data_IF_330818062772
#
_entry.id   IF_330818062772
#
_cell.length_a   1.000
_cell.length_b   1.000
_cell.length_c   1.000
_cell.angle_alpha   90.00
_cell.angle_beta   90.00
_cell.angle_gamma   90.00
#
_symmetry.space_group_name_H-M   'P 1'
#
loop_
_entity.id
_entity.type
_entity.pdbx_description
1 polymer ?
#
# COMPACT_ATOMS: atom_id res chain seq x y z
N UNK A 1 11.17 -17.31 -8.17
CA UNK A 1 10.52 -16.23 -8.24
C UNK A 1 8.71 -16.68 -8.11
N UNK A 2 7.90 -16.42 -7.03
CA UNK A 2 7.18 -17.10 -6.60
C UNK A 2 5.87 -16.82 -7.77
N UNK A 3 4.90 -17.59 -8.04
CA UNK A 3 4.03 -17.69 -9.46
C UNK A 3 3.07 -16.60 -8.34
N UNK A 4 2.27 -15.53 -9.17
CA UNK A 4 1.74 -15.15 -9.06
C UNK A 4 0.65 -15.32 -8.22
N UNK A 5 0.66 -14.97 -6.80
CA UNK A 5 -0.31 -14.82 -5.19
C UNK A 5 -0.09 -13.67 -5.19
N UNK A 6 -1.17 -13.18 -5.33
CA UNK A 6 -1.91 -11.61 -4.87
C UNK A 6 -3.22 -11.53 -5.07
N UNK A 7 -3.61 -10.57 -4.34
CA UNK A 7 -5.28 -10.57 -4.00
C UNK A 7 -5.63 -9.34 -4.89
N UNK A 8 -6.76 -9.61 -5.91
CA UNK A 8 -6.92 -8.02 -6.55
C UNK A 8 -8.40 -7.31 -6.50
N UNK A 9 -8.36 -6.62 -6.03
CA UNK A 9 -9.36 -5.51 -6.02
C UNK A 9 -9.80 -5.06 -7.01
N UNK A 10 -11.01 -5.14 -8.05
CA UNK A 10 -11.02 -4.73 -9.17
C UNK A 10 -11.83 -3.64 -8.72
N UNK A 11 -11.79 -3.05 -10.53
CA UNK A 11 -12.95 -1.53 -10.08
C UNK A 11 -14.56 -1.79 -9.71
N UNK A 12 -14.89 -1.09 -8.79
CA UNK A 12 -16.38 -0.95 -8.33
C UNK A 12 -16.33 -2.72 -7.03
N UNK A 13 -15.32 -3.52 -6.67
CA UNK A 13 -15.33 -4.26 -5.58
C UNK A 13 -14.78 -3.50 -4.68
N UNK A 14 -15.13 -4.16 -3.68
CA UNK A 14 -14.56 -3.56 -2.27
C UNK A 14 -14.10 -4.96 -1.17
N UNK A 15 -12.83 -5.09 -0.53
CA UNK A 15 -12.30 -5.80 0.53
C UNK A 15 -12.59 -5.23 1.50
N UNK A 16 -12.71 -5.77 2.55
CA UNK A 16 -12.42 -5.59 4.15
C UNK A 16 -11.67 -6.88 4.73
N UNK A 17 -10.89 -6.04 5.16
CA UNK A 17 -10.00 -7.29 6.28
C UNK A 17 -10.10 -6.93 7.77
N UNK A 18 -10.71 -7.40 8.67
CA UNK A 18 -10.96 -6.71 9.58
C UNK A 18 -10.23 -8.18 10.72
N UNK A 19 -9.46 -7.51 11.46
CA UNK A 19 -9.21 -8.40 12.62
C UNK A 19 -8.53 -9.60 12.14
N UNK A 20 -8.01 -9.45 10.62
CA UNK A 20 -7.02 -10.61 10.32
C UNK A 20 -5.64 -10.88 10.21
N UNK A 21 -4.96 -11.83 9.88
CA UNK A 21 -3.50 -11.52 9.13
C UNK A 21 -2.97 -12.40 7.70
N UNK A 22 -3.11 -11.58 6.93
CA UNK A 22 -2.37 -12.19 5.60
C UNK A 22 -0.95 -11.87 5.51
N UNK A 23 -0.53 -13.23 4.74
CA UNK A 23 0.85 -13.13 5.50
C UNK A 23 1.44 -14.09 3.79
N UNK A 24 2.23 -13.94 3.51
CA UNK A 24 3.20 -14.65 2.51
C UNK A 24 3.95 -15.81 3.47
N UNK A 25 4.92 -16.32 2.61
CA UNK A 25 5.23 -17.91 3.17
C UNK A 25 6.60 -17.40 3.16
N UNK A 26 7.57 -17.59 4.83
CA UNK A 26 9.16 -17.29 4.30
C UNK A 26 9.78 -17.46 3.29
N UNK A 27 10.50 -16.41 2.62
CA UNK A 27 11.32 -16.75 1.76
C UNK A 27 10.95 -17.01 0.21
N UNK A 28 9.46 -16.88 0.35
CA UNK A 28 8.52 -16.72 -0.62
C UNK A 28 7.79 -16.14 -0.87
N UNK A 29 7.90 -14.24 -0.78
CA UNK A 29 7.04 -13.11 -0.85
C UNK A 29 5.94 -13.51 -1.74
N UNK A 30 4.88 -13.09 -1.15
CA UNK A 30 3.74 -12.89 -2.33
C UNK A 30 3.54 -11.31 -2.76
N UNK A 31 2.80 -11.16 -4.08
CA UNK A 31 2.85 -9.54 -4.47
C UNK A 31 1.79 -9.09 -3.72
N UNK A 32 1.16 -9.09 -2.99
CA UNK A 32 0.16 -8.58 -2.11
C UNK A 32 -1.08 -8.37 -2.55
N UNK A 33 -1.77 -7.24 -2.25
CA UNK A 33 -3.07 -6.52 -2.41
C UNK A 33 -2.99 -5.89 -3.97
N UNK A 34 -3.73 -5.87 -5.04
CA UNK A 34 -3.49 -4.56 -5.73
C UNK A 34 -5.16 -4.13 -5.90
N UNK A 35 -5.17 -2.67 -5.63
CA UNK A 35 -6.61 -2.34 -5.95
C UNK A 35 -6.57 -1.38 -7.07
N UNK A 36 -7.41 -1.75 -7.69
CA UNK A 36 -7.42 -1.79 -9.56
C UNK A 36 -8.30 -0.38 -9.20
N UNK A 37 -7.66 0.72 -9.73
CA UNK A 37 -8.70 2.49 -10.06
C UNK A 37 -8.66 2.57 -11.48
N UNK A 38 -9.23 3.70 -12.09
CA UNK A 38 -9.86 4.20 -13.02
C UNK A 38 -9.21 5.87 -13.11
N UNK A 39 -7.80 5.82 -13.58
CA UNK A 39 -6.81 7.03 -13.70
C UNK A 39 -7.36 8.07 -14.21
N UNK A 40 -8.51 7.90 -15.00
CA UNK A 40 -9.67 9.05 -15.75
C UNK A 40 -10.65 9.99 -14.91
N UNK A 41 -11.11 9.09 -14.04
CA UNK A 41 -11.96 9.40 -12.92
C UNK A 41 -11.75 9.39 -11.47
N UNK A 42 -12.57 10.68 -10.74
CA UNK A 42 -11.80 11.06 -9.20
C UNK A 42 -12.90 9.44 -8.83
N UNK A 43 -12.56 9.60 -7.28
CA UNK A 43 -12.45 8.32 -6.83
C UNK A 43 -14.43 8.13 -6.10
N UNK A 44 -14.83 9.47 -6.54
CA UNK A 44 -16.38 8.80 -6.08
C UNK A 44 -16.96 8.64 -7.35
N UNK A 45 -17.00 8.29 -8.43
CA UNK A 45 -17.31 8.48 -10.00
C UNK A 45 -18.01 7.07 -9.47
N UNK A 46 -18.82 6.90 -10.54
CA UNK A 46 -19.65 5.64 -10.30
C UNK A 46 -20.22 5.20 -12.42
N UNK A 47 -19.85 4.49 -12.61
CA UNK A 47 -19.79 3.84 -13.53
C UNK A 47 -21.73 3.64 -14.69
N UNK A 48 -21.43 3.66 -15.79
CA UNK A 48 -23.19 3.91 -16.27
C UNK A 48 -23.76 2.49 -15.44
N UNK A 49 -23.50 1.11 -14.98
CA UNK A 49 -23.86 0.36 -14.48
C UNK A 49 -24.28 0.47 -13.24
N UNK A 50 -23.96 1.81 -12.75
CA UNK A 50 -24.10 1.74 -11.03
C UNK A 50 -22.76 1.47 -9.76
N UNK A 51 -21.93 0.98 -10.51
CA UNK A 51 -20.92 0.65 -9.73
C UNK A 51 -19.74 1.88 -9.66
N UNK A 52 -19.12 1.45 -8.07
CA UNK A 52 -17.52 2.75 -8.08
C UNK A 52 -17.21 2.52 -9.29
N UNK A 53 -15.90 3.05 -10.24
CA UNK A 53 -15.03 3.09 -11.06
C UNK A 53 -13.78 2.83 -10.24
N UNK A 54 -13.67 3.01 -9.11
CA UNK A 54 -12.71 2.29 -8.21
C UNK A 54 -12.37 1.11 -7.55
N UNK A 55 -11.26 0.67 -7.32
CA UNK A 55 -11.49 -0.95 -6.51
C UNK A 55 -11.16 -0.46 -5.02
N UNK A 56 -11.76 -1.19 -4.10
CA UNK A 56 -11.66 -0.35 -2.61
C UNK A 56 -11.40 -1.19 -1.51
N UNK A 57 -9.94 -1.21 -0.75
CA UNK A 57 -9.29 -2.29 0.21
C UNK A 57 -9.49 -1.02 1.53
N UNK A 58 -10.62 -1.69 2.31
CA UNK A 58 -10.54 -1.18 4.11
C UNK A 58 -9.56 -2.23 4.74
N UNK A 59 -8.66 -2.14 5.65
CA UNK A 59 -7.60 -2.80 6.93
C UNK A 59 -8.17 -2.21 8.26
N UNK A 60 -9.17 -2.74 8.93
CA UNK A 60 -9.04 -2.56 10.73
C UNK A 60 -8.53 -3.52 10.96
N UNK A 61 -7.76 -3.25 12.42
CA UNK A 61 -7.16 -3.89 13.08
C UNK A 61 -6.42 -5.51 12.59
N UNK A 62 -6.11 -5.28 11.43
CA UNK A 62 -4.98 -6.25 10.75
C UNK A 62 -3.59 -6.67 10.20
N UNK A 63 -3.50 -7.08 10.01
CA UNK A 63 -1.51 -7.58 9.81
C UNK A 63 -1.51 -7.45 8.46
N UNK A 64 -0.70 -7.52 7.73
CA UNK A 64 -0.44 -7.38 5.86
C UNK A 64 1.17 -7.47 6.26
N UNK A 65 1.86 -9.13 6.00
CA UNK A 65 3.06 -8.91 6.05
C UNK A 65 3.90 -9.53 4.98
N UNK A 66 5.03 -9.86 4.79
CA UNK A 66 5.84 -10.75 4.17
C UNK A 66 5.67 -10.39 3.06
N UNK A 67 5.33 -9.24 2.65
CA UNK A 67 4.91 -8.77 0.38
C UNK A 67 6.29 -8.34 -0.50
N UNK A 68 6.13 -8.61 -1.23
CA UNK A 68 6.84 -7.57 -2.31
C UNK A 68 6.04 -6.29 -2.19
N UNK A 69 4.99 -5.81 -2.64
CA UNK A 69 3.90 -5.07 -1.88
C UNK A 69 3.07 -4.94 -1.12
N UNK A 70 2.93 -4.69 0.71
CA UNK A 70 1.42 -5.00 1.10
C UNK A 70 0.68 -4.76 0.48
N UNK A 71 0.10 -3.98 0.11
CA UNK A 71 -0.88 -2.98 -0.97
C UNK A 71 -0.44 -2.48 -2.15
N UNK A 72 -1.08 -2.48 -2.97
CA UNK A 72 -0.44 -1.51 -4.23
C UNK A 72 -1.88 -0.49 -4.87
N UNK A 73 -1.88 0.60 -5.06
CA UNK A 73 -3.49 1.39 -5.61
C UNK A 73 -3.00 1.34 -6.86
N UNK A 74 -2.70 0.46 -7.56
CA UNK A 74 -2.86 0.22 -9.27
C UNK A 74 -2.68 -1.59 -9.79
N UNK A 75 -2.05 -1.44 -10.48
CA UNK A 75 -1.65 -2.90 -11.21
C UNK A 75 -0.13 -3.49 -11.66
N UNK A 76 -0.17 -4.63 -11.39
CA UNK A 76 1.11 -5.00 -11.98
C UNK A 76 0.99 -6.38 -12.74
N UNK A 77 1.62 -6.93 -13.91
CA UNK A 77 1.63 -7.90 -14.71
C UNK A 77 1.23 -9.36 -14.23
N UNK A 78 0.77 -9.67 -14.94
CA UNK A 78 0.30 -9.83 -16.67
C UNK A 78 -1.22 -9.68 -17.06
N UNK A 79 -1.32 -9.07 -17.92
CA UNK A 79 -2.40 -7.79 -18.77
C UNK A 79 -3.44 -8.04 -18.39
N UNK A 80 -4.62 -6.97 -18.21
CA UNK A 80 -5.77 -7.54 -17.57
C UNK A 80 -6.58 -8.16 -18.90
N UNK A 81 -7.33 -8.99 -19.09
CA UNK A 81 -7.80 -9.99 -20.30
C UNK A 81 -8.41 -8.22 -20.79
N UNK A 82 -8.51 -8.38 -21.91
CA UNK A 82 -8.72 -7.52 -23.07
C UNK A 82 -8.26 -6.36 -23.91
N UNK A 83 -6.84 -6.57 -23.54
CA UNK A 83 -5.83 -5.28 -24.71
C UNK A 83 -6.27 -4.23 -24.44
N UNK A 84 -5.03 -2.94 -24.44
CA UNK A 84 -5.47 -1.61 -24.72
C UNK A 84 -5.35 -0.53 -23.62
N UNK A 85 -5.15 -1.57 -22.21
CA UNK A 85 -4.92 0.21 -20.91
C UNK A 85 -3.74 -0.47 -20.70
N UNK A 86 -2.84 0.76 -20.40
CA UNK A 86 -1.70 0.45 -19.65
C UNK A 86 -1.77 0.33 -18.02
N UNK A 87 -0.73 -0.09 -17.35
CA UNK A 87 -0.54 0.28 -16.19
C UNK A 87 -1.22 1.18 -15.36
N UNK A 88 -0.86 2.49 -15.72
CA UNK A 88 -1.30 3.71 -15.68
C UNK A 88 -2.29 3.68 -15.15
N UNK A 89 -3.43 3.02 -16.32
CA UNK A 89 -5.10 3.09 -16.44
C UNK A 89 -5.70 2.65 -14.96
N UNK A 90 -5.02 1.82 -14.38
CA UNK A 90 -5.59 1.30 -13.17
C UNK A 90 -5.17 1.82 -11.68
N UNK A 91 -4.28 3.24 -12.22
CA UNK A 91 -3.91 3.77 -10.84
C UNK A 91 -5.13 4.46 -10.09
N UNK A 92 -5.71 4.98 -9.05
CA UNK A 92 -6.25 5.61 -8.22
C UNK A 92 -7.28 4.46 -7.62
N UNK A 93 -6.94 3.14 -6.62
CA UNK A 93 -7.53 2.56 -6.25
C UNK A 93 -7.58 3.28 -4.88
N UNK A 94 -8.36 2.80 -4.11
CA UNK A 94 -8.41 3.65 -2.84
C UNK A 94 -8.14 2.52 -1.51
N UNK A 95 -7.34 2.90 -0.47
CA UNK A 95 -6.62 2.33 0.16
C UNK A 95 -6.87 3.26 1.73
N UNK A 96 -7.85 2.46 2.25
CA UNK A 96 -8.22 3.07 3.83
C UNK A 96 -7.23 2.18 4.89
N UNK A 97 -6.44 2.11 6.03
CA UNK A 97 -6.15 1.42 7.06
C UNK A 97 -6.17 2.20 7.85
N UNK A 98 -6.48 1.69 9.16
CA UNK A 98 -7.07 1.66 10.34
C UNK A 98 -6.58 0.85 11.39
N UNK A 99 -5.62 1.46 12.39
CA UNK A 99 -5.15 0.10 13.45
C UNK A 99 -4.39 -0.71 12.49
N UNK A 100 -3.52 -0.81 12.13
CA UNK A 100 -3.29 -1.91 10.75
C UNK A 100 -1.87 -1.94 10.56
N UNK A 101 -1.23 -3.00 11.05
CA UNK A 101 -0.06 -3.35 10.80
C UNK A 101 0.78 -3.82 9.79
N UNK A 102 1.52 -3.30 8.82
CA UNK A 102 2.58 -3.46 7.58
C UNK A 102 3.92 -4.00 8.36
N UNK A 103 4.22 -5.54 7.89
CA UNK A 103 5.40 -5.69 8.33
C UNK A 103 6.39 -6.32 7.24
N UNK A 104 7.32 -6.27 7.39
CA UNK A 104 8.55 -7.04 6.67
C UNK A 104 8.01 -6.86 5.03
N UNK A 105 7.35 -6.04 4.63
CA UNK A 105 7.22 -6.15 2.64
C UNK A 105 8.16 -5.25 2.57
N UNK A 106 8.53 -5.04 1.42
CA UNK A 106 9.62 -4.56 0.56
C UNK A 106 9.34 -3.11 0.54
N UNK A 107 7.94 -2.92 -0.02
CA UNK A 107 6.98 -1.54 0.30
C UNK A 107 6.14 -1.88 0.71
N UNK A 108 5.21 -1.36 2.00
CA UNK A 108 4.12 -2.04 2.59
C UNK A 108 3.02 -1.16 1.66
N UNK A 109 2.92 0.36 1.17
CA UNK A 109 1.95 0.85 0.96
C UNK A 109 2.87 1.27 -0.58
N UNK A 110 1.88 1.16 -1.98
CA UNK A 110 2.59 2.10 -3.29
C UNK A 110 1.17 2.59 -3.54
N UNK A 111 1.65 4.33 -4.07
CA UNK A 111 0.65 4.78 -4.92
C UNK A 111 1.27 5.16 -6.29
N UNK A 112 1.03 5.48 -6.94
CA UNK A 112 1.47 5.31 -8.54
C UNK A 112 0.74 7.18 -8.93
N UNK A 113 1.08 7.22 -10.18
CA UNK A 113 0.25 8.97 -10.73
C UNK A 113 -0.97 8.61 -11.12
N UNK A 114 -1.89 9.86 -9.79
CA UNK A 114 -3.15 10.14 -9.76
C UNK A 114 -3.47 11.39 -9.26
N UNK A 115 -4.11 11.83 -10.73
CA UNK A 115 -4.35 13.69 -10.27
C UNK A 115 -5.46 14.09 -9.88
N UNK A 116 -6.67 13.33 -9.05
CA UNK A 116 -7.32 13.67 -8.06
C UNK A 116 -7.35 13.94 -6.85
N UNK A 117 -8.13 14.22 -6.53
CA UNK A 117 -7.83 14.13 -5.08
C UNK A 117 -8.48 12.81 -4.23
N UNK A 118 -7.75 12.12 -3.33
CA UNK A 118 -7.70 10.84 -2.78
C UNK A 118 -8.22 10.67 -1.83
N UNK A 119 -9.27 9.61 -1.12
CA UNK A 119 -9.60 9.09 -0.15
C UNK A 119 -8.81 8.58 0.75
N UNK A 120 -7.67 7.62 0.40
CA UNK A 120 -6.51 7.00 0.59
C UNK A 120 -6.06 7.42 2.02
N UNK A 121 -5.40 6.55 2.76
CA UNK A 121 -5.38 7.10 4.54
C UNK A 121 -5.10 6.19 5.46
N UNK A 122 -3.95 6.65 6.36
CA UNK A 122 -3.55 5.83 7.33
C UNK A 122 -4.17 6.30 7.97
N UNK A 123 -4.31 5.66 9.04
CA UNK A 123 -4.78 6.23 11.01
C UNK A 123 -4.43 4.89 12.11
N UNK A 124 -3.13 5.24 12.68
CA UNK A 124 -2.99 4.56 13.92
C UNK A 124 -2.52 3.00 13.59
N UNK A 125 -1.91 3.38 12.22
CA UNK A 125 -0.96 2.23 11.85
C UNK A 125 0.26 1.90 12.66
N UNK A 126 0.79 1.19 12.27
CA UNK A 126 2.53 0.89 12.84
C UNK A 126 3.27 0.21 11.26
N UNK A 127 4.06 0.51 10.70
CA UNK A 127 5.02 0.07 9.81
C UNK A 127 6.27 0.16 10.32
N UNK A 128 5.98 -1.55 10.19
CA UNK A 128 7.86 -2.10 10.83
C UNK A 128 8.59 -3.00 9.82
N UNK A 129 9.78 -3.09 10.06
CA UNK A 129 10.86 -3.67 9.54
C UNK A 129 11.79 -4.32 10.75
N UNK A 130 11.70 -5.54 10.46
CA UNK A 130 12.32 -6.41 11.80
C UNK A 130 13.63 -7.62 11.43
N UNK A 131 13.94 -7.33 10.32
CA UNK A 131 14.35 -8.55 8.64
C UNK A 131 13.80 -9.82 9.14
N UNK A 132 12.65 -9.66 9.30
CA UNK A 132 11.68 -10.87 9.02
C UNK A 132 11.27 -11.32 7.91
N UNK A 133 11.43 -12.95 7.84
CA UNK A 133 11.88 -13.29 6.47
C UNK A 133 12.47 -13.17 5.50
N UNK A 134 13.77 -13.20 5.84
CA UNK A 134 15.04 -12.58 5.02
C UNK A 134 14.37 -13.16 3.09
N UNK A 135 14.10 -12.47 2.17
CA UNK A 135 13.73 -12.54 1.45
C UNK A 135 15.32 -12.48 0.17
N UNK A 136 15.57 -13.79 0.08
CA UNK A 136 16.76 -14.08 -0.91
C UNK A 136 16.60 -12.80 -1.90
N UNK A 137 17.39 -11.81 -1.78
CA UNK A 137 17.53 -10.96 -2.86
C UNK A 137 16.23 -10.06 -3.14
N UNK A 138 15.87 -9.71 -2.07
CA UNK A 138 14.32 -8.37 -1.97
C UNK A 138 15.01 -7.96 -0.82
N UNK A 139 15.28 -6.59 -1.36
CA UNK A 139 15.71 -5.35 0.07
C UNK A 139 14.48 -4.81 0.56
N UNK A 140 15.14 -4.35 1.85
CA UNK A 140 13.46 -3.31 2.04
C UNK A 140 13.92 -1.90 1.45
N UNK A 141 12.69 -1.27 1.11
CA UNK A 141 12.91 -0.27 0.23
C UNK A 141 12.52 0.88 0.58
N UNK A 142 11.28 1.04 0.93
CA UNK A 142 10.28 2.09 1.68
C UNK A 142 9.14 1.82 2.57
N UNK A 143 8.50 2.05 3.84
CA UNK A 143 7.03 1.77 4.26
C UNK A 143 6.04 2.18 2.80
N UNK A 144 6.11 3.59 3.11
CA UNK A 144 5.13 4.27 1.56
C UNK A 144 5.75 5.30 0.71
N UNK A 145 5.46 4.46 -0.99
CA UNK A 145 6.26 4.67 -1.52
C UNK A 145 4.82 5.72 -2.58
N UNK A 146 5.08 7.12 -2.69
CA UNK A 146 4.38 7.74 -3.50
C UNK A 146 5.02 8.58 -4.80
N UNK A 147 4.82 8.31 -5.98
CA UNK A 147 4.93 9.20 -7.12
C UNK A 147 3.94 10.06 -8.03
N UNK A 148 3.94 10.67 -8.33
CA UNK A 148 2.78 11.71 -8.94
C UNK A 148 1.78 11.49 -8.25
N UNK A 149 1.38 11.78 -7.00
CA UNK A 149 0.06 11.52 -6.18
C UNK A 149 -0.25 12.04 -5.68
N UNK A 150 -1.85 12.82 -5.66
CA UNK A 150 -2.42 13.94 -5.52
C UNK A 150 -2.25 14.42 -3.67
N UNK A 151 -2.29 13.19 -2.71
CA UNK A 151 -2.30 13.36 -1.45
C UNK A 151 -2.61 12.17 -0.38
N UNK A 152 -2.08 11.94 -0.08
CA UNK A 152 -1.93 10.47 1.16
C UNK A 152 -2.38 11.71 2.54
N UNK A 153 -2.86 11.02 3.53
CA UNK A 153 -3.36 11.18 5.04
C UNK A 153 -2.75 10.10 5.40
N UNK A 154 -1.76 10.79 6.68
CA UNK A 154 -1.19 10.01 7.51
C UNK A 154 -1.38 10.37 9.06
N UNK A 155 -2.29 9.85 9.65
CA UNK A 155 -2.48 10.51 10.63
C UNK A 155 -2.05 9.28 12.16
N UNK A 156 -1.14 9.53 13.21
CA UNK A 156 -0.92 8.83 14.11
C UNK A 156 -0.37 7.31 13.95
N UNK A 157 0.70 7.54 12.63
CA UNK A 157 1.09 6.07 12.39
C UNK A 157 2.49 6.03 12.91
N UNK A 158 3.37 4.97 13.69
CA UNK A 158 4.98 4.92 13.34
C UNK A 158 5.15 3.93 12.42
N UNK A 159 6.31 4.33 12.11
CA UNK A 159 7.54 3.86 11.00
C UNK A 159 8.86 3.41 11.85
N UNK A 160 8.87 2.20 11.75
CA UNK A 160 10.24 1.60 12.52
C UNK A 160 10.88 0.47 12.22
N UNK A 161 12.12 0.61 11.26
CA UNK A 161 12.97 -0.19 11.45
C UNK A 161 14.19 -1.08 12.40
N UNK A 162 13.90 -2.02 12.92
CA UNK A 162 14.46 -2.43 13.85
C UNK A 162 15.50 -3.80 13.17
N UNK A 163 16.09 -3.44 11.90
CA UNK A 163 17.15 -4.53 11.28
C UNK A 163 18.43 -4.43 12.25
N UNK A 164 19.47 -4.99 12.35
CA UNK A 164 20.37 -5.04 12.94
C UNK A 164 21.77 -5.04 12.02
N UNK A 165 21.74 -6.05 10.73
CA UNK A 165 22.93 -6.63 10.22
C UNK A 165 22.65 -5.37 8.86
N UNK A 166 22.87 -4.27 9.42
CA UNK A 166 23.58 -3.06 8.31
C UNK A 166 24.82 -3.34 7.94
N UNK A 167 24.68 -3.06 6.41
CA UNK A 167 26.06 -3.16 6.17
C UNK A 167 26.27 -1.92 5.66
N UNK A 168 25.33 -0.47 5.47
CA UNK A 168 25.66 0.27 4.12
C UNK A 168 24.08 1.08 4.87
N UNK A 169 24.24 2.76 4.80
CA UNK A 169 23.01 3.15 4.77
C UNK A 169 21.58 3.24 3.95
N UNK A 170 21.98 2.59 2.82
CA UNK A 170 21.75 2.19 1.34
C UNK A 170 20.32 1.16 1.91
N UNK A 171 21.10 0.45 2.67
CA UNK A 171 20.09 -0.66 3.27
C UNK A 171 18.97 -0.49 3.87
N UNK A 172 18.79 0.49 4.94
CA UNK A 172 18.41 1.17 5.59
C UNK A 172 16.73 1.59 5.38
N UNK A 173 16.47 1.25 3.92
CA UNK A 173 15.73 1.89 3.25
C UNK A 173 14.92 3.20 4.14
N UNK A 174 13.75 3.90 3.61
CA UNK A 174 13.01 5.07 4.04
C UNK A 174 11.84 4.45 4.84
N UNK A 175 11.72 5.91 5.23
CA UNK A 175 9.92 5.70 6.15
C UNK A 175 8.89 6.14 5.30
N UNK A 176 9.27 6.98 4.21
CA UNK A 176 8.29 7.85 3.30
C UNK A 176 9.13 7.81 1.87
N UNK A 177 9.17 7.16 0.82
CA UNK A 177 9.39 8.28 -0.45
C UNK A 177 7.83 8.94 -0.98
N UNK A 178 8.66 9.78 -0.73
CA UNK A 178 7.71 11.24 -2.05
C UNK A 178 8.12 11.77 -2.75
N UNK A 179 7.49 11.99 -4.27
CA UNK A 179 8.35 12.19 -5.76
C UNK A 179 7.07 12.92 -6.37
N UNK A 180 6.95 14.18 -6.50
CA UNK A 180 6.31 14.73 -7.39
C UNK A 180 4.53 14.66 -6.82
N UNK A 181 4.27 14.65 -5.34
CA UNK A 181 3.07 14.02 -4.47
C UNK A 181 3.04 14.91 -3.47
N UNK A 182 1.79 15.38 -3.05
CA UNK A 182 1.01 15.62 -1.88
C UNK A 182 0.96 14.57 -0.72
N UNK A 183 1.16 14.99 0.72
CA UNK A 183 1.15 14.26 1.82
C UNK A 183 0.67 14.90 2.96
N UNK A 184 -0.09 14.31 3.79
CA UNK A 184 -0.48 15.35 4.87
C UNK A 184 0.11 14.33 6.14
N UNK A 185 0.51 15.24 6.93
CA UNK A 185 1.16 14.29 8.05
C UNK A 185 1.35 14.66 9.61
N UNK A 186 0.16 13.93 10.27
CA UNK A 186 0.10 14.39 11.20
C UNK A 186 0.28 13.11 12.71
N UNK A 187 0.60 13.83 13.54
CA UNK A 187 0.98 12.98 15.21
C UNK A 187 -0.31 12.67 15.62
N UNK A 188 -0.02 11.75 16.88
CA UNK A 188 -0.93 11.59 18.10
C UNK A 188 -0.76 12.52 19.45
N UNK A 189 -1.32 13.69 19.77
CA UNK A 189 -1.26 14.25 21.11
C UNK A 189 -1.56 13.52 21.90
N UNK A 190 -0.42 13.26 22.56
CA UNK A 190 -0.73 12.18 23.96
C UNK A 190 -0.26 13.50 25.03
N UNK A 191 -1.54 13.93 25.93
CA UNK A 191 -1.76 14.66 26.27
C UNK A 191 -0.70 15.14 27.37
N UNK A 192 -0.79 16.75 27.26
CA UNK A 192 -0.07 17.89 28.14
C UNK A 192 0.67 16.70 29.65
N UNK A 193 1.95 17.13 29.29
CA UNK A 193 2.32 16.53 31.00
C UNK A 193 2.17 17.43 32.30
N UNK A 194 0.75 16.74 33.26
CA UNK A 194 0.89 17.24 34.34
C UNK A 194 1.71 17.01 35.48
#
# INVERSE_FOLDING_TARGET
MAASRRIIVERGAKLIVDGAVIKGICNDPWNGIQVWGNSNKNQSAVAGNGYPEQGQVELYNATIMDAEKAVFAGYELPAPPGGGQSASDFNGGIIIADNTTFKNSCTALEFNTYSYDSYSGCTECSFIFDNGCSIDGVEFKDFVHLTGYSELEIFGCDFVNYSTDINGAEELGKGIYCMDSGLDIEGTCLGQYT
#
